data_IF_607793264972
#
_entry.id   IF_607793264972
#
_cell.length_a   1.000
_cell.length_b   1.000
_cell.length_c   1.000
_cell.angle_alpha   90.00
_cell.angle_beta   90.00
_cell.angle_gamma   90.00
#
_symmetry.space_group_name_H-M   'P 1'
#
loop_
_entity.id
_entity.type
_entity.pdbx_description
1 polymer ?
#
# COMPACT_ATOMS: atom_id res chain seq x y z
N UNK A 1 16.58 7.05 39.90
CA UNK A 1 16.83 6.29 38.94
C UNK A 1 16.31 6.13 37.66
N UNK A 2 17.10 7.00 36.91
CA UNK A 2 16.53 7.79 35.81
C UNK A 2 16.58 6.58 34.49
N UNK A 3 17.46 5.30 34.79
CA UNK A 3 17.89 4.30 33.33
C UNK A 3 17.14 3.92 32.99
N UNK A 4 15.81 3.53 33.47
CA UNK A 4 14.98 2.26 32.95
C UNK A 4 14.05 3.40 32.31
N UNK A 5 13.85 4.68 32.44
CA UNK A 5 12.71 5.48 31.85
C UNK A 5 13.52 5.80 30.30
N UNK A 6 14.79 5.71 30.17
CA UNK A 6 15.21 6.46 28.70
C UNK A 6 15.13 4.97 27.89
N UNK A 7 15.32 4.01 28.44
CA UNK A 7 14.93 2.98 27.86
C UNK A 7 13.32 3.00 26.91
N UNK A 8 12.94 3.40 27.26
CA UNK A 8 11.50 2.50 27.06
C UNK A 8 10.79 3.73 25.99
N UNK A 9 11.39 4.71 26.07
CA UNK A 9 11.04 5.39 25.01
C UNK A 9 11.23 5.78 23.68
N UNK A 10 12.52 4.99 23.53
CA UNK A 10 13.13 4.30 21.98
C UNK A 10 11.98 3.69 21.74
N UNK A 11 11.90 2.83 22.77
CA UNK A 11 11.13 1.33 21.83
C UNK A 11 9.18 2.02 21.86
N UNK A 12 8.87 2.87 22.34
CA UNK A 12 7.86 2.86 22.14
C UNK A 12 7.40 4.31 20.81
N UNK A 13 8.47 4.74 20.69
CA UNK A 13 8.85 5.39 19.30
C UNK A 13 8.93 4.42 18.02
N UNK A 14 9.62 3.94 18.04
CA UNK A 14 10.06 2.62 17.23
C UNK A 14 8.43 2.31 16.89
N UNK A 15 7.80 1.70 17.56
CA UNK A 15 6.20 0.69 17.94
C UNK A 15 5.26 1.72 17.31
N UNK A 16 5.30 3.09 17.65
CA UNK A 16 4.41 4.40 16.95
C UNK A 16 4.56 4.61 15.77
N UNK A 17 5.97 4.37 15.15
CA UNK A 17 6.48 4.34 13.75
C UNK A 17 6.04 3.12 12.35
N UNK A 18 6.28 2.02 13.69
CA UNK A 18 5.19 1.05 12.29
C UNK A 18 4.05 1.07 11.91
N UNK A 19 3.30 1.38 13.01
CA UNK A 19 2.09 1.72 13.12
C UNK A 19 1.62 2.34 11.90
N UNK A 20 2.65 3.68 11.95
CA UNK A 20 2.35 4.72 10.79
C UNK A 20 2.76 4.41 9.76
N UNK A 21 3.40 4.12 9.25
CA UNK A 21 3.80 2.96 7.74
C UNK A 21 2.76 1.91 7.40
N UNK A 22 1.48 1.11 8.54
CA UNK A 22 0.76 0.49 8.05
C UNK A 22 -0.59 1.01 7.88
N UNK A 23 -0.48 2.11 8.51
CA UNK A 23 -1.69 3.02 8.45
C UNK A 23 -2.23 3.58 6.82
N UNK A 24 -1.05 4.06 6.01
CA UNK A 24 -0.54 4.66 4.86
C UNK A 24 -0.10 3.86 3.44
N UNK A 25 -0.36 2.18 3.96
CA UNK A 25 -0.22 1.53 2.54
C UNK A 25 -1.58 0.97 2.10
N UNK A 26 -1.27 0.97 0.79
CA UNK A 26 -3.06 1.22 0.33
C UNK A 26 -2.98 -0.18 -0.08
N UNK A 27 -2.34 -1.14 0.11
CA UNK A 27 -2.98 -2.66 0.11
C UNK A 27 -2.95 -3.14 1.63
N UNK A 28 -3.89 -4.34 1.58
CA UNK A 28 -4.76 -4.96 2.54
C UNK A 28 -3.19 -5.89 3.02
N UNK A 29 -2.76 -5.87 4.78
CA UNK A 29 -2.52 -6.80 5.02
C UNK A 29 -2.41 -7.98 4.80
N UNK A 30 -1.45 -8.87 4.44
CA UNK A 30 -0.95 -10.00 4.06
C UNK A 30 -1.82 -11.13 5.35
N UNK A 31 -2.11 -11.91 4.46
CA UNK A 31 -2.79 -13.24 5.82
C UNK A 31 -1.46 -13.91 5.45
N UNK A 32 -1.58 -14.47 4.36
CA UNK A 32 -0.95 -16.06 3.91
C UNK A 32 0.45 -15.55 3.04
N UNK A 33 0.91 -16.53 2.35
CA UNK A 33 1.89 -16.46 1.54
C UNK A 33 1.65 -15.65 0.26
N UNK A 34 0.36 -16.47 -0.22
CA UNK A 34 0.10 -16.50 -1.83
C UNK A 34 -0.35 -14.46 -1.63
N UNK A 35 -1.31 -13.79 -0.76
CA UNK A 35 -1.45 -12.84 -0.59
C UNK A 35 0.10 -11.73 -0.59
N UNK A 36 0.82 -12.50 0.30
CA UNK A 36 2.40 -11.65 0.27
C UNK A 36 3.20 -11.33 -1.03
N UNK A 37 3.35 -12.66 -1.49
CA UNK A 37 3.49 -12.95 -3.12
C UNK A 37 2.96 -11.43 -3.86
N UNK A 38 1.31 -11.33 -3.94
CA UNK A 38 1.23 -10.55 -4.55
C UNK A 38 1.06 -9.39 -4.58
N UNK A 39 1.05 -8.59 -3.04
CA UNK A 39 1.93 -7.53 -2.40
C UNK A 39 3.15 -7.16 -2.91
N UNK A 40 4.44 -8.19 -3.11
CA UNK A 40 5.40 -7.41 -3.44
C UNK A 40 5.17 -7.55 -4.86
N UNK A 41 4.76 -8.26 -5.88
CA UNK A 41 4.62 -8.17 -7.09
C UNK A 41 4.01 -7.01 -7.73
N UNK A 42 3.10 -6.61 -6.98
CA UNK A 42 1.92 -4.87 -7.10
C UNK A 42 2.75 -3.88 -6.52
N UNK A 43 3.89 -4.27 -5.70
CA UNK A 43 4.75 -2.92 -5.26
C UNK A 43 6.10 -2.75 -6.00
N UNK A 44 6.05 -3.73 -7.12
CA UNK A 44 7.27 -3.72 -8.06
C UNK A 44 6.47 -3.34 -9.68
N UNK A 45 5.23 -3.86 -9.83
CA UNK A 45 4.59 -3.21 -11.10
C UNK A 45 4.86 -2.51 -11.88
N UNK A 46 5.28 -2.44 -12.86
CA UNK A 46 5.93 -1.49 -13.93
C UNK A 46 4.83 -0.23 -13.75
N UNK A 47 3.89 -0.30 -14.21
CA UNK A 47 2.92 0.97 -14.03
C UNK A 47 3.10 1.66 -12.37
N UNK A 48 2.89 1.14 -11.37
CA UNK A 48 3.09 1.63 -10.32
C UNK A 48 4.37 2.95 -10.42
N UNK A 49 6.04 2.17 -10.84
CA UNK A 49 7.31 2.61 -11.35
C UNK A 49 6.74 3.93 -12.20
N UNK A 50 6.10 3.41 -13.18
CA UNK A 50 5.71 4.73 -14.25
C UNK A 50 4.71 5.70 -13.75
N UNK A 51 4.20 5.06 -12.74
CA UNK A 51 3.22 6.23 -11.83
C UNK A 51 4.42 7.29 -11.21
N UNK A 52 5.60 6.93 -10.37
CA UNK A 52 6.14 7.15 -9.50
C UNK A 52 7.04 8.53 -10.11
N UNK A 53 7.65 7.75 -11.78
CA UNK A 53 8.78 8.84 -12.31
C UNK A 53 7.81 10.47 -12.68
N UNK A 54 6.62 10.45 -12.50
CA UNK A 54 5.66 11.78 -12.69
C UNK A 54 5.72 12.48 -11.44
N UNK A 55 6.64 11.95 -10.43
CA UNK A 55 6.44 13.20 -9.11
C UNK A 55 7.51 13.91 -9.88
N UNK A 56 6.99 14.99 -9.40
CA UNK A 56 7.53 16.48 -9.28
C UNK A 56 7.72 16.96 -7.94
N UNK A 57 9.19 17.46 -7.60
CA UNK A 57 9.13 17.98 -6.04
C UNK A 57 8.40 19.50 -5.79
N UNK A 58 8.63 20.22 -7.13
CA UNK A 58 8.23 21.39 -6.77
C UNK A 58 6.04 21.81 -6.89
N UNK A 59 5.35 20.77 -7.12
CA UNK A 59 4.45 21.09 -7.08
C UNK A 59 3.59 20.04 -6.53
N UNK A 60 3.10 20.49 -5.04
CA UNK A 60 2.19 19.59 -4.37
C UNK A 60 0.71 19.35 -4.84
N UNK A 61 0.21 20.32 -5.67
CA UNK A 61 -1.07 19.47 -5.95
C UNK A 61 -0.49 18.17 -7.14
N UNK A 62 0.47 18.21 -8.03
CA UNK A 62 0.69 17.11 -9.21
C UNK A 62 1.16 15.95 -8.13
N UNK A 63 1.93 16.39 -7.23
CA UNK A 63 2.24 15.26 -5.92
C UNK A 63 1.50 14.50 -5.49
N UNK A 64 0.14 15.04 -5.17
CA UNK A 64 -0.91 14.06 -4.57
C UNK A 64 -1.42 13.50 -5.51
N UNK A 65 -1.98 13.69 -7.21
CA UNK A 65 -2.04 13.37 -8.12
C UNK A 65 -1.60 11.87 -8.51
N UNK A 66 -0.44 12.28 -8.27
CA UNK A 66 0.67 11.18 -8.65
C UNK A 66 0.56 10.01 -7.70
N UNK A 67 0.91 10.12 -6.42
CA UNK A 67 0.48 9.08 -5.31
C UNK A 67 -1.03 8.54 -5.15
N UNK A 68 -2.07 9.38 -5.33
CA UNK A 68 -3.06 9.02 -5.71
C UNK A 68 -2.94 7.68 -6.96
N UNK A 69 -2.46 7.95 -8.03
CA UNK A 69 -2.55 7.41 -9.45
C UNK A 69 -1.70 5.84 -8.49
N UNK A 70 -0.54 5.76 -8.23
CA UNK A 70 0.61 5.07 -7.73
C UNK A 70 -0.34 3.97 -7.02
N UNK A 71 -1.65 5.13 -6.09
CA UNK A 71 -2.16 3.62 -5.17
C UNK A 71 -2.69 2.67 -5.42
N UNK A 72 -3.47 3.64 -6.90
CA UNK A 72 -4.68 2.81 -7.40
C UNK A 72 -4.33 1.79 -8.48
N UNK A 73 -2.97 2.15 -9.13
CA UNK A 73 -2.08 1.34 -10.19
C UNK A 73 -1.85 0.12 -9.02
N UNK A 74 -1.18 0.45 -7.72
CA UNK A 74 -0.41 -0.82 -7.28
C UNK A 74 -1.52 -1.50 -6.87
N UNK A 75 -3.29 -1.24 -6.24
CA UNK A 75 -4.01 -1.89 -5.97
C UNK A 75 -4.78 -2.93 -7.16
N UNK A 76 -4.82 -2.17 -8.32
CA UNK A 76 -4.77 -3.18 -9.59
C UNK A 76 -3.98 -4.08 -10.20
N UNK A 77 -2.76 -3.83 -9.63
CA UNK A 77 -1.93 -4.95 -9.96
C UNK A 77 -1.82 -6.05 -8.72
N UNK A 78 -2.68 -5.51 -7.71
CA UNK A 78 -2.60 -6.88 -6.74
C UNK A 78 -4.03 -7.32 -6.66
N UNK A 79 -5.09 -6.61 -7.30
CA UNK A 79 -6.45 -7.70 -7.56
C UNK A 79 -6.17 -8.15 -8.58
N UNK A 80 -5.26 -7.76 -9.65
CA UNK A 80 -4.69 -8.74 -10.96
C UNK A 80 -4.09 -10.36 -10.72
N UNK A 81 -2.84 -9.57 -9.76
CA UNK A 81 -2.70 -10.92 -9.16
C UNK A 81 -3.69 -12.24 -8.36
N UNK A 82 -3.84 -11.46 -7.60
CA UNK A 82 -5.47 -12.40 -6.74
C UNK A 82 -6.11 -13.29 -7.32
N UNK A 83 -6.83 -12.16 -8.65
CA UNK A 83 -7.80 -12.87 -9.90
C UNK A 83 -6.71 -14.19 -10.33
N UNK A 84 -5.54 -14.00 -11.15
CA UNK A 84 -4.68 -14.63 -11.74
C UNK A 84 -4.40 -15.69 -10.73
N UNK A 85 -4.35 -15.91 -9.41
CA UNK A 85 -4.08 -17.22 -8.48
C UNK A 85 -5.12 -17.76 -8.21
N UNK A 86 -6.32 -17.02 -8.37
CA UNK A 86 -7.92 -17.50 -8.09
C UNK A 86 -8.22 -17.48 -6.59
N UNK A 87 -7.76 -16.48 -6.18
CA UNK A 87 -8.20 -16.04 -4.60
C UNK A 87 -9.01 -15.14 -4.43
N UNK A 88 -9.57 -14.56 -5.04
CA UNK A 88 -11.06 -13.70 -5.42
C UNK A 88 -11.55 -13.99 -7.24
N UNK A 89 -12.88 -13.75 -6.81
CA UNK A 89 -13.46 -14.34 -7.77
C UNK A 89 -13.35 -13.47 -9.09
N UNK A 90 -12.91 -14.66 -10.28
CA UNK A 90 -12.55 -13.94 -11.47
C UNK A 90 -13.98 -12.98 -12.04
N UNK A 91 -13.25 -11.86 -13.20
CA UNK A 91 -14.43 -11.52 -13.62
C UNK A 91 -14.55 -9.67 -13.52
N UNK A 92 -13.90 -9.07 -12.08
CA UNK A 92 -13.41 -8.23 -12.13
C UNK A 92 -14.50 -6.92 -12.08
N UNK A 93 -15.57 -7.25 -12.28
CA UNK A 93 -16.60 -6.48 -12.00
C UNK A 93 -16.78 -6.45 -10.51
N UNK A 94 -16.78 -6.10 -9.96
CA UNK A 94 -16.78 -5.20 -8.36
C UNK A 94 -18.43 -5.07 -8.52
N UNK A 95 -19.05 -6.01 -7.28
CA UNK A 95 -20.52 -5.02 -7.64
C UNK A 95 -20.33 -4.00 -7.30
N UNK A 96 -21.24 -3.14 -8.60
CA UNK A 96 -21.10 -1.69 -8.43
C UNK A 96 -22.11 -1.53 -7.58
N UNK A 97 -21.75 -0.93 -6.41
CA UNK A 97 -22.47 -0.03 -5.21
C UNK A 97 -23.58 0.56 -5.63
N UNK A 98 -24.50 0.03 -5.66
CA UNK A 98 -25.71 1.03 -5.79
C UNK A 98 -25.56 2.53 -5.46
N UNK A 99 -24.87 2.99 -6.20
CA UNK A 99 -25.26 4.98 -6.08
C UNK A 99 -26.29 4.78 -5.12
N UNK A 100 -25.83 5.51 -3.97
CA UNK A 100 -26.79 5.70 -2.88
C UNK A 100 -27.10 7.02 -2.43
#
# INVERSE_FOLDING_TARGET
MIPAMHRAIPALVILLGLGACAANDPLPQAHNAAEAACRSEAEAAPEVKSAYQRLSADNQTQRSRVLADAAAAERAAYLRCMRLKGLIPPGGVEPVRPLQ
#
